data_IF_141508095362
#
_entry.id   IF_141508095362
#
_cell.length_a   1.000
_cell.length_b   1.000
_cell.length_c   1.000
_cell.angle_alpha   90.00
_cell.angle_beta   90.00
_cell.angle_gamma   90.00
#
_symmetry.space_group_name_H-M   'P 1'
#
loop_
_entity.id
_entity.type
_entity.pdbx_description
1 polymer ?
#
# COMPACT_ATOMS: atom_id res chain seq x y z
N UNK A 1 3.58 -27.91 55.24
CA UNK A 1 3.05 -26.70 55.30
C UNK A 1 3.55 -26.02 53.49
N UNK A 2 1.81 -26.72 53.01
CA UNK A 2 2.79 -26.59 51.82
C UNK A 2 1.09 -27.15 50.29
N UNK A 3 -0.20 -27.12 51.06
CA UNK A 3 -1.53 -27.89 50.12
C UNK A 3 -2.15 -26.64 50.58
N UNK A 4 -1.68 -25.16 50.99
CA UNK A 4 -2.75 -24.45 51.04
C UNK A 4 -3.07 -23.24 50.26
N UNK A 5 -2.36 -23.23 49.71
CA UNK A 5 -1.89 -22.27 48.05
C UNK A 5 -2.72 -22.40 47.30
N UNK A 6 -2.65 -23.63 46.91
CA UNK A 6 -3.26 -24.01 45.47
C UNK A 6 -4.61 -23.86 45.07
N UNK A 7 -5.25 -23.67 46.12
CA UNK A 7 -6.96 -23.05 46.14
C UNK A 7 -7.72 -22.22 45.53
N UNK A 8 -6.68 -20.96 45.77
CA UNK A 8 -7.16 -19.79 46.07
C UNK A 8 -6.82 -18.83 44.48
N UNK A 9 -6.09 -19.51 43.51
CA UNK A 9 -5.46 -18.68 42.08
C UNK A 9 -6.88 -19.17 41.18
N UNK A 10 -7.91 -20.36 41.13
CA UNK A 10 -8.83 -20.60 40.84
C UNK A 10 -10.06 -19.58 41.06
N UNK A 11 -10.06 -18.77 42.02
CA UNK A 11 -11.15 -17.96 42.30
C UNK A 11 -11.24 -16.71 42.12
N UNK A 12 -10.00 -16.15 42.06
CA UNK A 12 -9.93 -13.93 41.33
C UNK A 12 -10.15 -14.62 39.91
N UNK A 13 -10.15 -15.61 39.00
CA UNK A 13 -10.30 -14.92 37.73
C UNK A 13 -11.61 -14.99 37.06
N UNK A 14 -12.79 -15.63 38.05
CA UNK A 14 -14.38 -15.31 37.67
C UNK A 14 -14.82 -14.00 38.02
N UNK A 15 -14.44 -13.75 39.32
CA UNK A 15 -14.53 -12.42 39.80
C UNK A 15 -14.41 -11.20 39.54
N UNK A 16 -13.16 -11.32 38.54
CA UNK A 16 -12.38 -10.23 38.26
C UNK A 16 -13.48 -10.06 36.22
N UNK A 17 -13.98 -11.16 35.70
CA UNK A 17 -14.29 -11.13 34.35
C UNK A 17 -15.84 -10.37 34.57
N UNK A 18 -16.75 -10.60 36.00
CA UNK A 18 -17.73 -10.33 36.14
C UNK A 18 -18.03 -8.71 36.45
N UNK A 19 -16.88 -8.07 37.13
CA UNK A 19 -16.47 -6.94 37.38
C UNK A 19 -16.11 -6.05 36.07
N UNK A 20 -15.54 -6.49 35.03
CA UNK A 20 -15.39 -5.59 33.65
C UNK A 20 -16.91 -5.82 33.18
N UNK A 21 -17.78 -6.81 33.27
CA UNK A 21 -18.67 -7.08 32.74
C UNK A 21 -19.92 -5.66 33.12
N UNK A 22 -19.82 -6.03 34.54
CA UNK A 22 -21.01 -4.77 35.16
C UNK A 22 -20.58 -3.53 34.87
N UNK A 23 -18.87 -3.28 34.82
CA UNK A 23 -18.63 -1.95 34.06
C UNK A 23 -18.68 -1.19 32.75
N UNK A 24 -19.47 -1.99 31.99
CA UNK A 24 -19.43 -1.78 30.70
C UNK A 24 -20.52 -0.74 30.39
N UNK A 25 -19.76 0.25 30.18
CA UNK A 25 -20.62 1.70 29.65
C UNK A 25 -21.33 1.38 28.16
N UNK A 26 -22.12 1.80 27.45
CA UNK A 26 -23.15 1.66 26.15
C UNK A 26 -21.84 2.04 25.03
N UNK A 27 -21.01 2.77 25.28
CA UNK A 27 -19.64 3.08 25.29
C UNK A 27 -18.85 2.36 24.92
N UNK A 28 -18.42 1.80 25.85
CA UNK A 28 -17.75 0.50 25.71
C UNK A 28 -18.58 -0.59 24.82
N UNK A 29 -19.59 -1.35 24.66
CA UNK A 29 -20.11 -1.95 23.72
C UNK A 29 -20.16 -2.00 22.85
N UNK A 30 -20.28 -0.65 22.27
CA UNK A 30 -20.67 0.16 20.62
C UNK A 30 -19.11 -0.21 20.40
N UNK A 31 -17.65 0.48 21.09
CA UNK A 31 -16.62 0.14 20.74
C UNK A 31 -16.12 -1.31 20.24
N UNK A 32 -16.93 -2.12 21.79
CA UNK A 32 -16.23 -3.90 21.18
C UNK A 32 -17.17 -4.12 20.00
N UNK A 33 -18.24 -3.66 19.57
CA UNK A 33 -19.18 -4.25 18.44
C UNK A 33 -17.99 -3.54 17.02
N UNK A 34 -17.68 -2.42 17.32
CA UNK A 34 -17.09 -1.84 16.61
C UNK A 34 -16.03 -2.79 16.02
N UNK A 35 -15.14 -2.96 16.44
CA UNK A 35 -14.09 -3.69 16.95
C UNK A 35 -13.66 -5.49 15.99
N UNK A 36 -15.08 -5.73 16.25
CA UNK A 36 -15.64 -7.35 16.00
C UNK A 36 -16.05 -7.10 14.78
N UNK A 37 -16.95 -6.38 14.26
CA UNK A 37 -17.30 -6.12 12.45
C UNK A 37 -16.22 -5.62 12.15
N UNK A 38 -15.24 -4.93 12.55
CA UNK A 38 -13.98 -4.62 11.87
C UNK A 38 -12.82 -5.86 11.25
N UNK A 39 -13.06 -6.57 12.57
CA UNK A 39 -11.75 -7.67 12.44
C UNK A 39 -12.60 -8.92 11.94
N UNK A 40 -13.96 -8.98 11.63
CA UNK A 40 -14.70 -9.99 10.75
C UNK A 40 -14.89 -9.73 9.54
N UNK A 41 -14.90 -8.27 9.53
CA UNK A 41 -14.30 -8.04 7.94
C UNK A 41 -13.56 -7.52 7.50
N UNK A 42 -12.22 -8.10 8.23
CA UNK A 42 -11.03 -7.93 7.61
C UNK A 42 -10.32 -9.79 7.66
N UNK A 43 -10.66 -10.82 8.84
CA UNK A 43 -10.46 -11.98 8.92
C UNK A 43 -10.63 -12.65 8.12
N UNK A 44 -12.64 -12.79 7.95
CA UNK A 44 -13.06 -13.65 7.10
C UNK A 44 -12.76 -13.54 5.75
N UNK A 45 -12.73 -12.57 4.94
CA UNK A 45 -11.83 -12.55 3.16
C UNK A 45 -10.74 -12.72 3.32
N UNK A 46 -9.82 -12.80 4.21
CA UNK A 46 -8.22 -13.03 4.28
C UNK A 46 -8.34 -14.51 4.60
N UNK A 47 -9.01 -15.12 5.42
CA UNK A 47 -8.98 -16.49 6.01
C UNK A 47 -9.56 -17.44 4.47
N UNK A 48 -10.62 -16.95 3.76
CA UNK A 48 -11.28 -17.35 2.96
C UNK A 48 -10.33 -17.73 1.29
N UNK A 49 -9.04 -16.42 1.66
CA UNK A 49 -8.23 -16.45 0.51
C UNK A 49 -7.41 -17.35 0.71
N UNK A 50 -6.61 -17.50 1.79
CA UNK A 50 -5.59 -18.74 2.33
C UNK A 50 -6.22 -19.71 2.27
N UNK A 51 -7.75 -19.79 2.57
CA UNK A 51 -8.23 -21.85 2.18
C UNK A 51 -8.72 -22.10 0.47
N UNK A 52 -8.65 -20.86 -0.13
CA UNK A 52 -9.28 -21.08 -1.65
C UNK A 52 -7.13 -20.95 -1.80
N UNK A 53 -6.57 -20.18 -1.57
CA UNK A 53 -5.27 -20.52 -2.09
C UNK A 53 -4.45 -22.09 -2.35
N UNK A 54 -4.95 -22.41 -1.37
CA UNK A 54 -4.64 -24.37 -1.24
C UNK A 54 -5.60 -25.14 -1.91
N UNK A 55 -6.88 -24.53 -2.56
CA UNK A 55 -7.89 -25.74 -2.95
C UNK A 55 -8.46 -25.12 -4.32
N UNK A 56 -8.96 -26.51 -5.04
CA UNK A 56 -9.28 -26.20 -6.52
C UNK A 56 -10.94 -25.36 -6.59
N UNK A 57 -11.43 -24.38 -7.11
CA UNK A 57 -12.53 -24.28 -7.65
C UNK A 57 -12.78 -22.98 -7.58
N UNK A 58 -13.80 -21.63 -7.59
CA UNK A 58 -13.77 -21.07 -8.30
C UNK A 58 -13.50 -19.73 -6.72
N UNK A 59 -13.06 -18.76 -7.08
CA UNK A 59 -12.68 -17.96 -5.30
C UNK A 59 -13.81 -17.93 -4.58
N UNK A 60 -14.95 -17.44 -5.56
CA UNK A 60 -16.60 -17.61 -5.17
C UNK A 60 -16.98 -19.12 -3.80
N UNK A 61 -16.26 -19.80 -4.07
CA UNK A 61 -16.87 -20.94 -3.29
C UNK A 61 -15.49 -22.26 -2.62
N UNK A 62 -15.49 -22.20 -1.50
CA UNK A 62 -14.94 -23.46 -0.99
C UNK A 62 -14.81 -24.69 -1.12
N UNK A 63 -15.74 -24.89 -2.45
CA UNK A 63 -15.90 -26.29 -2.91
C UNK A 63 -14.17 -26.89 -4.15
N UNK A 64 -14.16 -27.82 -3.34
CA UNK A 64 -12.92 -28.53 -4.06
C UNK A 64 -11.93 -29.18 -3.07
N UNK A 65 -11.49 -29.89 -3.58
CA UNK A 65 -9.86 -30.91 -3.30
C UNK A 65 -8.86 -30.14 -2.92
N UNK A 66 -8.42 -29.93 -1.60
CA UNK A 66 -7.08 -29.29 -1.22
C UNK A 66 -5.90 -29.70 -2.24
N UNK A 67 -5.25 -28.69 -2.89
CA UNK A 67 -3.67 -29.04 -3.47
C UNK A 67 -3.20 -27.68 -3.06
N UNK A 68 -1.73 -28.55 -4.10
CA UNK A 68 -0.35 -27.54 -4.10
C UNK A 68 -0.14 -27.08 -4.97
N UNK A 69 -0.97 -27.06 -6.27
CA UNK A 69 -1.15 -27.28 -7.61
C UNK A 69 -0.63 -25.60 -7.90
N UNK A 70 -1.54 -24.73 -7.53
CA UNK A 70 -2.25 -23.36 -7.67
C UNK A 70 -0.85 -22.34 -7.49
N UNK A 71 0.18 -23.11 -6.29
CA UNK A 71 1.56 -22.28 -6.07
C UNK A 71 2.27 -23.19 -7.54
N UNK A 72 2.16 -24.14 -7.59
CA UNK A 72 3.43 -24.92 -8.62
C UNK A 72 3.22 -24.07 -10.01
N UNK A 73 1.59 -23.80 -10.50
CA UNK A 73 1.60 -22.88 -11.35
C UNK A 73 2.08 -21.59 -11.50
N UNK A 74 2.02 -20.93 -10.27
CA UNK A 74 2.07 -19.34 -10.06
C UNK A 74 3.74 -19.10 -9.95
N UNK A 75 4.56 -19.79 -9.36
CA UNK A 75 5.51 -20.01 -9.61
C UNK A 75 6.12 -20.29 -10.99
N UNK A 76 5.97 -21.52 -11.73
CA UNK A 76 6.24 -21.76 -13.01
C UNK A 76 6.04 -20.67 -14.10
N UNK A 77 5.05 -19.88 -13.82
CA UNK A 77 4.23 -18.72 -14.61
C UNK A 77 5.40 -17.41 -14.84
N UNK A 78 6.46 -17.46 -15.85
CA UNK A 78 7.17 -16.41 -16.60
C UNK A 78 6.98 -14.95 -16.02
N UNK A 79 5.62 -14.87 -16.44
CA UNK A 79 4.94 -13.22 -15.88
C UNK A 79 4.84 -13.00 -14.40
N UNK A 80 4.77 -14.17 -13.55
CA UNK A 80 4.44 -13.59 -12.17
C UNK A 80 5.97 -13.13 -11.83
N UNK A 81 7.06 -13.93 -12.30
CA UNK A 81 8.94 -13.15 -12.35
C UNK A 81 8.95 -11.97 -12.11
N UNK A 82 8.35 -11.84 -13.88
CA UNK A 82 8.90 -10.49 -14.14
C UNK A 82 7.94 -8.95 -13.46
N UNK A 83 6.66 -9.25 -13.10
CA UNK A 83 5.72 -8.71 -12.58
C UNK A 83 5.93 -8.32 -10.93
N UNK A 84 6.89 -9.66 -10.27
CA UNK A 84 7.67 -9.54 -8.87
C UNK A 84 8.84 -8.61 -9.20
N UNK A 85 9.72 -9.08 -10.00
CA UNK A 85 10.83 -8.31 -9.94
C UNK A 85 10.60 -6.20 -10.46
N UNK A 86 9.62 -6.42 -11.44
CA UNK A 86 9.48 -5.13 -11.14
C UNK A 86 8.69 -4.21 -10.32
N UNK A 87 7.55 -5.03 -9.36
CA UNK A 87 6.84 -4.57 -8.15
C UNK A 87 8.25 -4.04 -7.20
N UNK A 88 8.91 -5.16 -6.94
CA UNK A 88 10.88 -4.58 -6.34
C UNK A 88 11.49 -3.44 -6.92
N UNK A 89 11.91 -3.67 -7.93
CA UNK A 89 12.54 -2.38 -8.31
C UNK A 89 11.73 -1.10 -8.28
N UNK A 90 10.52 -1.28 -8.88
CA UNK A 90 9.64 0.13 -8.56
C UNK A 90 9.51 0.64 -7.14
N UNK A 91 9.21 -0.65 -6.11
CA UNK A 91 9.08 0.32 -4.64
C UNK A 91 10.62 0.41 -4.02
N UNK A 92 11.70 -0.51 -4.30
CA UNK A 92 12.71 0.43 -3.77
C UNK A 92 13.13 1.66 -4.89
N UNK A 93 13.02 1.91 -5.78
CA UNK A 93 13.24 3.05 -6.31
C UNK A 93 12.09 4.37 -5.95
N UNK A 94 11.25 4.15 -5.94
CA UNK A 94 10.17 5.14 -5.27
C UNK A 94 10.43 5.47 -3.53
N UNK A 95 10.73 3.99 -2.89
CA UNK A 95 11.00 4.67 -1.56
C UNK A 95 12.24 5.71 -1.66
N UNK A 96 13.40 5.10 -1.87
CA UNK A 96 14.74 5.80 -1.73
C UNK A 96 14.55 7.17 -2.15
N UNK A 97 13.91 7.39 -3.94
CA UNK A 97 13.70 8.39 -4.37
C UNK A 97 13.10 9.36 -3.46
N UNK A 98 11.87 8.62 -2.98
CA UNK A 98 10.53 9.26 -2.27
C UNK A 98 11.53 9.94 -0.42
N UNK A 99 12.37 9.06 -0.14
CA UNK A 99 13.11 9.25 1.14
C UNK A 99 13.94 10.78 0.99
N UNK A 100 14.71 10.73 0.01
CA UNK A 100 15.54 11.52 -0.31
C UNK A 100 14.73 13.04 -0.38
N UNK A 101 13.76 12.90 -1.23
CA UNK A 101 12.77 14.05 -1.80
C UNK A 101 12.54 14.35 0.10
N UNK A 102 11.59 13.99 0.64
CA UNK A 102 10.94 13.92 1.81
C UNK A 102 11.80 14.69 2.99
N UNK A 103 13.21 14.16 3.04
CA UNK A 103 14.25 14.28 3.97
C UNK A 103 14.44 15.86 3.46
N UNK A 104 15.31 15.91 2.29
CA UNK A 104 15.39 17.29 1.52
C UNK A 104 14.24 18.86 1.81
N UNK A 105 13.06 18.35 1.45
CA UNK A 105 12.11 19.14 1.84
C UNK A 105 11.38 19.52 3.24
N UNK A 106 11.67 18.38 4.11
CA UNK A 106 11.69 18.38 5.56
C UNK A 106 12.76 19.40 6.04
N UNK A 107 13.76 18.88 5.41
CA UNK A 107 15.12 20.09 6.20
C UNK A 107 15.09 21.27 5.61
N UNK A 108 14.53 21.42 4.32
CA UNK A 108 14.36 22.87 3.98
C UNK A 108 13.42 23.70 4.74
N UNK A 109 12.07 23.39 4.79
CA UNK A 109 10.71 23.75 5.21
C UNK A 109 11.04 23.83 7.12
N UNK A 110 12.03 23.17 7.86
CA UNK A 110 11.68 23.42 9.28
C UNK A 110 13.28 24.16 9.97
N UNK A 111 14.34 24.41 8.88
CA UNK A 111 15.69 24.27 9.22
C UNK A 111 16.21 25.53 8.11
N UNK A 112 15.87 26.10 7.32
CA UNK A 112 15.76 27.06 6.65
C UNK A 112 14.70 28.36 6.31
N UNK A 113 15.10 29.63 5.97
CA UNK A 113 14.20 30.72 5.73
C UNK A 113 13.98 30.56 4.81
N UNK A 114 13.27 29.45 4.18
CA UNK A 114 12.70 29.22 2.56
C UNK A 114 11.85 29.99 2.74
N UNK A 115 11.74 30.81 1.43
CA UNK A 115 10.90 31.47 0.83
C UNK A 115 9.68 30.50 0.55
N UNK A 116 8.60 30.77 0.22
CA UNK A 116 7.12 30.22 -0.04
C UNK A 116 6.76 28.42 0.61
N UNK A 117 7.50 28.97 1.78
CA UNK A 117 7.40 27.71 2.69
C UNK A 117 5.98 26.59 2.57
N UNK A 118 4.91 27.53 2.14
CA UNK A 118 3.31 26.84 2.60
C UNK A 118 3.35 26.27 1.29
N UNK A 119 3.50 26.83 -0.07
CA UNK A 119 3.34 26.42 -1.28
C UNK A 119 4.19 25.15 -1.15
N UNK A 120 5.75 24.88 -0.91
CA UNK A 120 5.94 23.88 -0.69
C UNK A 120 5.65 22.67 0.48
N UNK A 121 4.74 22.79 1.19
CA UNK A 121 3.76 22.39 2.07
C UNK A 121 2.98 21.56 1.20
N UNK A 122 2.23 22.66 0.38
CA UNK A 122 0.96 22.13 -0.27
C UNK A 122 1.22 21.09 -1.39
N UNK A 123 2.82 21.31 -2.09
CA UNK A 123 2.74 20.91 -2.81
C UNK A 123 3.40 19.07 -2.49
N UNK A 124 3.88 19.09 -1.68
CA UNK A 124 4.07 17.73 -0.78
C UNK A 124 2.92 16.94 -0.60
N UNK A 125 2.03 17.71 -0.33
CA UNK A 125 1.01 17.01 0.16
C UNK A 125 -0.30 16.74 -0.79
N UNK A 126 -0.25 17.44 -2.12
CA UNK A 126 -0.98 17.50 -3.19
C UNK A 126 -1.07 15.96 -3.77
N UNK A 127 0.22 15.44 -3.76
CA UNK A 127 -0.48 13.92 -4.07
C UNK A 127 -1.18 13.01 -3.72
N UNK A 128 -1.63 13.32 -2.45
CA UNK A 128 -2.31 12.64 -1.02
C UNK A 128 -3.76 13.04 -1.84
N UNK A 129 -4.14 14.07 -2.57
CA UNK A 129 -5.37 14.75 -2.92
C UNK A 129 -5.88 13.91 -3.94
N UNK A 130 -4.87 13.73 -4.77
CA UNK A 130 -5.31 13.22 -6.21
C UNK A 130 -5.36 11.85 -6.44
N UNK A 131 -6.71 11.55 -6.68
CA UNK A 131 -6.87 9.66 -7.03
C UNK A 131 -5.89 8.88 -7.71
N UNK A 132 -4.90 8.18 -7.40
CA UNK A 132 -3.91 7.30 -7.97
C UNK A 132 -4.38 7.15 -9.35
N UNK A 133 -5.47 6.64 -10.25
CA UNK A 133 -5.56 6.61 -11.42
C UNK A 133 -5.59 7.91 -12.11
N UNK A 134 -6.20 8.81 -11.81
CA UNK A 134 -5.71 10.57 -12.52
C UNK A 134 -4.20 10.16 -12.15
N UNK A 135 -3.41 10.87 -11.14
CA UNK A 135 -1.91 11.09 -11.04
C UNK A 135 -1.20 9.80 -12.16
N UNK A 136 -1.64 8.75 -12.49
CA UNK A 136 -1.09 7.56 -13.39
C UNK A 136 -1.01 8.06 -14.93
N UNK A 137 -2.40 8.76 -15.02
CA UNK A 137 -2.93 8.96 -16.20
C UNK A 137 -2.44 10.23 -16.08
N UNK A 138 -2.19 11.24 -15.66
CA UNK A 138 -1.32 12.80 -15.78
C UNK A 138 -0.09 12.50 -16.25
N UNK A 139 0.71 11.63 -15.56
CA UNK A 139 1.53 11.34 -16.35
C UNK A 139 1.84 10.68 -17.55
N UNK A 140 1.15 9.61 -17.92
CA UNK A 140 1.42 8.77 -19.23
C UNK A 140 0.85 9.53 -20.51
N UNK A 141 -0.26 10.59 -20.04
CA UNK A 141 0.12 11.80 -21.05
C UNK A 141 0.98 12.90 -21.19
N UNK A 142 1.69 13.28 -19.96
CA UNK A 142 2.60 14.28 -19.99
C UNK A 142 4.02 13.74 -20.17
N UNK A 143 4.25 12.31 -20.42
CA UNK A 143 5.30 11.48 -20.99
C UNK A 143 4.70 10.94 -22.10
N UNK A 144 3.88 11.25 -23.24
CA UNK A 144 3.44 10.48 -24.14
C UNK A 144 4.43 11.12 -25.09
N UNK A 145 5.23 10.41 -26.03
CA UNK A 145 5.97 10.15 -27.04
C UNK A 145 5.91 11.46 -27.70
N UNK A 146 4.86 11.29 -28.31
CA UNK A 146 4.56 12.65 -29.54
C UNK A 146 3.41 13.74 -28.76
N UNK A 147 2.96 13.58 -28.24
CA UNK A 147 2.27 14.76 -27.57
C UNK A 147 2.16 14.69 -26.36
N UNK A 148 2.79 14.56 -25.45
CA UNK A 148 3.33 14.84 -23.98
C UNK A 148 4.37 16.42 -23.87
N UNK A 149 3.53 17.51 -22.93
CA UNK A 149 4.02 18.41 -22.64
C UNK A 149 5.89 18.43 -22.35
N UNK A 150 6.07 17.57 -21.21
CA UNK A 150 7.28 17.26 -21.45
C UNK A 150 8.30 16.81 -22.37
N UNK A 151 7.77 16.12 -23.52
CA UNK A 151 8.55 15.72 -24.22
C UNK A 151 8.65 16.87 -25.64
N UNK A 152 7.46 17.40 -25.88
CA UNK A 152 7.38 18.80 -26.53
C UNK A 152 8.63 20.20 -25.97
N UNK A 153 8.40 20.15 -24.80
CA UNK A 153 9.28 21.12 -24.33
C UNK A 153 11.05 20.50 -24.03
N UNK A 154 11.19 19.30 -23.99
CA UNK A 154 12.74 19.08 -24.27
C UNK A 154 13.16 18.78 -25.49
N UNK A 155 12.04 18.79 -26.55
CA UNK A 155 12.64 18.79 -28.11
C UNK A 155 12.98 19.95 -28.27
N UNK A 156 11.69 21.17 -28.08
CA UNK A 156 12.24 22.31 -27.96
C UNK A 156 13.78 23.06 -27.17
N UNK A 157 13.54 22.53 -26.09
CA UNK A 157 14.86 22.75 -25.40
C UNK A 157 16.03 22.44 -26.44
N UNK A 158 16.08 21.33 -26.81
CA UNK A 158 17.00 20.58 -27.20
C UNK A 158 17.81 20.89 -28.89
N UNK A 159 16.16 21.43 -29.26
CA UNK A 159 16.78 21.95 -31.13
C UNK A 159 18.05 22.92 -31.58
N UNK A 160 17.80 23.71 -30.30
CA UNK A 160 19.09 24.90 -30.42
C UNK A 160 20.83 24.05 -30.28
N UNK A 161 20.79 23.35 -29.68
CA UNK A 161 21.64 22.13 -29.62
C UNK A 161 22.49 21.40 -30.43
N UNK A 162 21.43 21.17 -31.94
CA UNK A 162 20.95 20.44 -32.87
C UNK A 162 20.81 19.32 -33.17
N UNK A 163 19.91 18.74 -31.81
CA UNK A 163 19.23 17.07 -31.79
C UNK A 163 17.70 17.39 -32.38
N UNK A 164 17.46 17.01 -33.43
CA UNK A 164 16.35 16.77 -34.04
C UNK A 164 15.82 15.55 -33.84
N UNK A 165 15.04 15.38 -32.17
CA UNK A 165 14.35 13.91 -32.56
C UNK A 165 12.43 14.15 -32.90
N UNK A 166 12.15 12.90 -33.43
CA UNK A 166 11.00 12.86 -33.82
C UNK A 166 10.27 12.80 -33.17
N UNK A 167 10.53 11.69 -31.88
CA UNK A 167 9.76 11.63 -31.14
C UNK A 167 10.66 11.73 -29.87
N UNK A 168 9.37 12.19 -29.04
CA UNK A 168 10.58 13.03 -27.44
C UNK A 168 11.04 11.55 -26.71
N UNK A 169 12.27 11.73 -25.95
CA UNK A 169 13.34 10.58 -25.60
C UNK A 169 12.70 10.01 -24.31
N UNK A 170 11.29 10.80 -23.85
CA UNK A 170 10.97 9.97 -22.44
C UNK A 170 9.63 9.03 -22.93
N UNK A 171 9.79 7.73 -22.73
CA UNK A 171 8.75 6.79 -22.81
C UNK A 171 8.05 6.25 -22.14
N UNK A 172 7.13 6.26 -21.27
CA UNK A 172 6.52 5.61 -20.30
C UNK A 172 5.96 4.04 -20.82
N UNK A 173 5.71 4.47 -22.20
CA UNK A 173 4.81 3.11 -22.40
C UNK A 173 5.71 2.33 -22.87
N UNK A 174 7.07 2.58 -23.48
CA UNK A 174 7.46 1.47 -23.59
C UNK A 174 8.29 0.40 -22.21
N UNK A 175 7.64 0.41 -20.99
CA UNK A 175 8.03 -0.04 -20.21
C UNK A 175 7.34 -1.71 -19.60
N UNK A 176 5.99 -1.72 -20.77
CA UNK A 176 5.12 -2.98 -20.66
C UNK A 176 5.15 -4.05 -21.69
#
# INVERSE_FOLDING_TARGET
MGLLEHRDRARTSGWAMFNVLRRLSLSSLVLILAVVITLWLLLVPMLLLVLNSIRTGPPSSLAGPWTLRNYYVLFSNPFFHTALANTVIISVISTLGGLVFAVLFAWLIERTDMPFRTLAWIAVLLPLAIPGVLFALSWMLLLAPRMGLINIALRELLSPFGFSLDDGPLNIQSLW
#
